data_IF_578498314581
#
_entry.id   IF_578498314581
#
_cell.length_a   1.000
_cell.length_b   1.000
_cell.length_c   1.000
_cell.angle_alpha   90.00
_cell.angle_beta   90.00
_cell.angle_gamma   90.00
#
_symmetry.space_group_name_H-M   'P 1'
#
loop_
_entity.id
_entity.type
_entity.pdbx_description
1 polymer ?
#
# COMPACT_ATOMS: atom_id res chain seq x y z
N UNK A 1 2.66 12.65 4.11
CA UNK A 1 3.91 13.38 4.78
C UNK A 1 4.80 12.84 4.53
N UNK A 2 6.23 12.90 3.22
CA UNK A 2 7.40 12.33 3.27
C UNK A 2 8.42 12.89 4.38
N UNK A 3 9.04 11.49 4.99
CA UNK A 3 10.50 12.03 6.19
C UNK A 3 11.72 11.83 5.15
N UNK A 4 11.63 11.19 3.72
CA UNK A 4 12.52 10.90 3.03
C UNK A 4 12.18 11.24 1.47
N UNK A 5 13.33 11.88 0.94
CA UNK A 5 13.52 12.19 -0.38
C UNK A 5 13.93 10.86 -1.51
N UNK A 6 12.53 10.51 -1.84
CA UNK A 6 12.85 9.50 -3.06
C UNK A 6 13.87 9.40 -3.81
N UNK A 7 14.51 10.50 -4.01
CA UNK A 7 15.82 11.06 -5.18
C UNK A 7 17.20 11.17 -4.40
N UNK A 8 16.86 10.59 -3.18
CA UNK A 8 18.36 10.42 -2.62
C UNK A 8 19.15 9.58 -3.34
N UNK A 9 20.04 9.24 -2.97
CA UNK A 9 21.71 8.67 -3.77
C UNK A 9 20.91 6.87 -3.01
N UNK A 10 20.95 6.48 -2.04
CA UNK A 10 20.18 5.36 -1.41
C UNK A 10 19.13 4.54 -2.23
N UNK A 11 18.22 5.57 -2.26
CA UNK A 11 16.39 5.39 -3.09
C UNK A 11 17.02 4.98 -4.66
N UNK A 12 17.78 5.59 -5.09
CA UNK A 12 18.33 5.78 -6.30
C UNK A 12 18.87 4.09 -6.47
N UNK A 13 19.77 4.10 -5.75
CA UNK A 13 20.81 2.51 -5.77
C UNK A 13 20.07 1.38 -5.67
N UNK A 14 19.11 1.24 -4.43
CA UNK A 14 18.41 0.37 -4.09
C UNK A 14 17.15 -0.11 -5.07
N UNK A 15 16.67 1.02 -5.70
CA UNK A 15 15.40 0.89 -6.85
C UNK A 15 16.36 0.65 -7.99
N UNK A 16 17.63 0.41 -8.19
CA UNK A 16 18.17 0.56 -9.64
C UNK A 16 18.08 1.23 -10.46
N UNK A 17 17.47 2.29 -10.16
CA UNK A 17 17.03 3.66 -11.13
C UNK A 17 15.94 3.69 -11.82
N UNK A 18 14.51 2.45 -11.02
CA UNK A 18 13.34 2.30 -11.58
C UNK A 18 12.95 3.61 -10.60
N UNK A 19 13.20 3.94 -9.74
CA UNK A 19 12.63 5.39 -8.72
C UNK A 19 12.44 6.63 -9.95
N UNK A 20 13.15 6.47 -11.23
CA UNK A 20 12.94 7.46 -12.68
C UNK A 20 11.99 6.97 -13.27
N UNK A 21 11.18 5.82 -13.37
CA UNK A 21 10.57 5.12 -14.42
C UNK A 21 9.48 4.90 -13.72
N UNK A 22 8.98 5.24 -12.53
CA UNK A 22 8.05 4.80 -12.38
C UNK A 22 7.25 6.24 -11.82
N UNK A 23 5.66 6.50 -12.07
CA UNK A 23 5.47 8.06 -11.40
C UNK A 23 4.98 8.05 -10.62
N UNK A 24 5.87 9.09 -9.85
CA UNK A 24 5.61 9.44 -8.42
C UNK A 24 5.01 10.95 -7.79
N UNK A 25 4.25 10.73 -6.43
CA UNK A 25 4.06 11.93 -5.88
C UNK A 25 4.39 12.33 -5.39
N UNK A 26 4.39 13.66 -4.59
CA UNK A 26 4.27 13.97 -2.75
C UNK A 26 2.72 14.25 -2.58
N UNK A 27 2.62 14.35 -1.14
CA UNK A 27 1.20 15.08 -0.95
C UNK A 27 1.05 14.70 0.62
N UNK A 28 0.14 15.59 1.53
CA UNK A 28 -0.48 15.26 2.61
C UNK A 28 -1.25 13.69 2.34
N UNK A 29 -1.56 13.47 3.84
CA UNK A 29 -2.94 12.60 3.57
C UNK A 29 -3.82 12.87 3.27
N UNK A 30 -4.61 14.18 3.80
CA UNK A 30 -5.77 14.69 3.35
C UNK A 30 -6.27 14.73 1.73
N UNK A 31 -4.91 15.27 1.18
CA UNK A 31 -5.25 15.97 -0.18
C UNK A 31 -4.99 14.28 -1.00
N UNK A 32 -4.27 13.61 -0.92
CA UNK A 32 -4.14 12.07 -1.20
C UNK A 32 -5.62 11.73 -0.94
N UNK A 33 -6.06 11.49 0.20
CA UNK A 33 -7.54 10.42 0.51
C UNK A 33 -8.32 11.34 -0.72
N UNK A 34 -8.45 12.42 -0.68
CA UNK A 34 -9.34 13.19 -1.53
C UNK A 34 -9.11 12.89 -2.84
N UNK A 35 -7.75 12.65 -3.22
CA UNK A 35 -8.20 12.45 -4.64
C UNK A 35 -8.34 11.38 -5.09
N UNK A 36 -8.42 10.10 -4.49
CA UNK A 36 -8.89 9.18 -4.58
C UNK A 36 -10.17 8.72 -4.37
N UNK A 37 -10.80 9.54 -3.51
CA UNK A 37 -12.23 9.33 -3.38
C UNK A 37 -12.94 9.84 -4.44
N UNK A 38 -12.66 10.99 -5.02
CA UNK A 38 -12.76 11.88 -6.00
C UNK A 38 -12.98 10.85 -7.08
N UNK A 39 -11.72 10.35 -7.65
CA UNK A 39 -11.26 9.51 -8.51
C UNK A 39 -12.20 8.30 -8.64
N UNK A 40 -13.02 7.98 -7.41
CA UNK A 40 -13.83 6.09 -6.96
C UNK A 40 -12.77 5.73 -7.06
N UNK A 41 -11.82 5.75 -6.96
CA UNK A 41 -10.52 4.57 -6.34
C UNK A 41 -10.46 4.00 -4.82
N UNK A 42 -10.95 2.68 -5.01
CA UNK A 42 -11.15 2.31 -3.56
C UNK A 42 -9.46 1.81 -2.54
N UNK A 43 -9.76 2.54 -1.47
CA UNK A 43 -8.77 2.35 -0.63
C UNK A 43 -8.64 1.18 0.37
N UNK A 44 -7.31 0.92 -0.03
CA UNK A 44 -7.03 -0.65 0.60
C UNK A 44 -6.04 -0.42 1.71
N UNK A 45 -6.31 -0.60 2.93
CA UNK A 45 -5.05 -0.41 4.04
C UNK A 45 -4.16 -1.64 4.61
N UNK A 46 -2.85 -1.89 4.20
CA UNK A 46 -2.57 -3.38 4.90
C UNK A 46 -2.38 -2.47 6.45
N UNK A 47 -3.09 -3.17 7.13
CA UNK A 47 -2.99 -3.15 8.52
C UNK A 47 -3.97 -4.07 9.54
N UNK A 48 -2.98 -4.17 10.65
CA UNK A 48 -3.47 -5.59 11.65
C UNK A 48 -4.66 -4.94 12.16
N UNK A 49 -6.50 -5.55 12.18
CA UNK A 49 -7.19 -4.32 12.35
C UNK A 49 -8.06 -6.00 12.67
N UNK A 50 -9.37 -5.77 13.39
CA UNK A 50 -10.21 -6.52 13.72
C UNK A 50 -10.91 -7.06 12.58
N UNK A 51 -11.16 -6.09 11.79
CA UNK A 51 -11.89 -5.80 10.67
C UNK A 51 -11.20 -6.19 9.48
N UNK A 52 -10.11 -6.43 9.37
CA UNK A 52 -9.45 -7.03 8.59
C UNK A 52 -9.39 -8.31 7.79
N UNK A 53 -9.84 -8.18 5.78
CA UNK A 53 -10.02 -9.66 5.51
C UNK A 53 -8.70 -10.35 5.12
N UNK A 54 -8.57 -11.23 4.86
CA UNK A 54 -7.19 -11.99 3.97
C UNK A 54 -7.05 -11.14 2.52
N UNK A 55 -6.01 -10.58 2.41
CA UNK A 55 -5.58 -9.85 0.91
C UNK A 55 -5.60 -10.63 0.06
N UNK A 56 -6.41 -12.45 -0.11
CA UNK A 56 -6.35 -12.90 -1.50
C UNK A 56 -7.68 -12.99 -1.89
N UNK A 57 -8.67 -12.88 -0.28
CA UNK A 57 -10.27 -12.03 -0.57
C UNK A 57 -10.51 -11.21 -1.34
N UNK A 58 -9.83 -9.88 -1.18
CA UNK A 58 -10.22 -8.71 -1.50
C UNK A 58 -10.38 -8.41 -2.89
N UNK A 59 -11.17 -8.01 -3.21
CA UNK A 59 -11.71 -7.90 -4.96
C UNK A 59 -10.75 -6.52 -5.12
N UNK A 60 -10.15 -7.42 -6.14
CA UNK A 60 -8.89 -6.31 -6.86
C UNK A 60 -9.56 -6.13 -8.33
N UNK A 61 -10.55 -6.07 -8.66
CA UNK A 61 -11.00 -5.84 -9.87
C UNK A 61 -11.45 -4.22 -10.36
N UNK A 62 -11.22 -3.57 -9.67
CA UNK A 62 -11.68 -1.88 -9.53
C UNK A 62 -10.60 -1.99 -9.24
N UNK A 63 -10.23 -0.28 -9.67
CA UNK A 63 -8.90 0.58 -9.32
C UNK A 63 -8.73 0.71 -7.82
N UNK A 64 -7.45 0.49 -7.27
CA UNK A 64 -7.87 0.79 -5.87
C UNK A 64 -6.14 1.03 -5.36
N UNK A 65 -5.98 1.50 -4.35
CA UNK A 65 -4.89 2.14 -3.92
C UNK A 65 -4.20 1.15 -2.70
N UNK A 66 -3.53 0.85 -2.77
CA UNK A 66 -2.71 -0.17 -1.24
C UNK A 66 -2.19 0.63 -0.96
N UNK A 67 -2.37 1.08 0.69
CA UNK A 67 -1.49 2.17 1.33
C UNK A 67 -1.02 1.14 2.48
N UNK A 68 -0.11 1.30 2.88
CA UNK A 68 1.05 0.82 3.82
C UNK A 68 1.04 1.85 5.18
N UNK A 69 1.21 1.54 6.08
CA UNK A 69 2.68 2.34 7.09
C UNK A 69 3.89 1.87 7.08
N UNK A 70 4.27 3.01 8.33
CA UNK A 70 5.88 2.73 8.40
C UNK A 70 5.98 1.13 9.41
N UNK A 71 7.16 0.87 9.12
CA UNK A 71 7.73 -0.50 10.03
C UNK A 71 7.85 -0.04 11.72
N UNK A 72 7.73 0.84 11.84
CA UNK A 72 7.78 1.51 13.35
C UNK A 72 6.17 1.91 14.11
N UNK A 73 5.82 2.40 12.87
CA UNK A 73 4.56 2.90 14.08
C UNK A 73 3.03 2.82 13.07
N UNK A 74 3.49 1.60 11.98
CA UNK A 74 1.70 1.53 10.88
C UNK A 74 1.18 2.81 10.23
N UNK A 75 0.23 2.88 9.93
CA UNK A 75 -0.74 3.79 9.36
C UNK A 75 -1.44 4.45 10.40
N UNK A 76 -1.49 6.18 10.50
CA UNK A 76 -2.36 6.84 11.31
C UNK A 76 -3.67 6.42 11.25
N UNK A 77 -4.19 6.95 12.23
CA UNK A 77 -5.57 6.95 12.40
C UNK A 77 -6.42 7.89 11.17
N UNK A 78 -6.06 8.20 10.59
CA UNK A 78 -6.93 8.98 9.00
C UNK A 78 -6.62 7.94 8.44
N UNK A 79 -5.90 7.23 7.92
CA UNK A 79 -5.91 6.00 6.93
C UNK A 79 -6.68 5.07 7.90
N UNK A 80 -6.69 4.52 8.47
CA UNK A 80 -7.37 3.57 9.34
C UNK A 80 -9.10 4.15 9.28
N UNK A 81 -9.63 5.46 9.28
CA UNK A 81 -10.31 6.09 9.67
C UNK A 81 -11.14 5.77 7.94
N UNK A 82 -10.53 6.27 6.79
CA UNK A 82 -11.14 6.85 5.97
C UNK A 82 -10.97 5.46 4.60
N UNK A 83 -10.48 4.19 5.40
CA UNK A 83 -10.17 3.24 4.31
C UNK A 83 -11.36 2.20 3.76
N UNK A 84 -11.62 2.00 2.63
CA UNK A 84 -12.74 1.20 2.60
C UNK A 84 -11.90 -0.21 2.86
N UNK A 85 -11.49 -0.88 3.04
CA UNK A 85 -11.17 -2.07 3.75
C UNK A 85 -9.46 -2.38 3.89
N UNK A 86 -9.31 -2.97 4.92
CA UNK A 86 -8.04 -2.84 5.87
C UNK A 86 -8.24 -4.77 5.40
N UNK A 87 -6.66 -4.82 5.03
CA UNK A 87 -5.96 -6.07 4.69
C UNK A 87 -4.98 -6.80 5.10
N UNK A 88 -5.37 -7.73 5.33
CA UNK A 88 -4.07 -8.64 5.93
C UNK A 88 -3.45 -9.70 5.62
N UNK A 89 -1.97 -9.95 5.76
CA UNK A 89 -1.09 -11.06 4.99
C UNK A 89 -1.21 -11.92 6.47
N UNK A 90 -1.79 -13.32 5.90
CA UNK A 90 -1.82 -14.16 6.97
C UNK A 90 -0.12 -14.58 7.52
N UNK A 91 0.04 -14.50 8.85
CA UNK A 91 1.77 -14.92 9.21
C UNK A 91 1.46 -15.64 10.60
N UNK A 92 2.29 -16.55 10.53
CA UNK A 92 2.52 -17.49 12.10
C UNK A 92 2.79 -16.56 13.31
N UNK A 93 1.75 -17.65 14.68
CA UNK A 93 1.86 -16.20 15.43
C UNK A 93 2.66 -16.25 16.13
N UNK A 94 3.87 -15.89 15.97
CA UNK A 94 5.14 -15.72 16.42
C UNK A 94 5.91 -14.42 15.91
N UNK A 95 5.29 -14.26 14.47
CA UNK A 95 5.81 -13.43 13.37
C UNK A 95 4.47 -12.08 13.84
N UNK A 96 5.04 -10.93 14.31
CA UNK A 96 4.44 -9.57 14.25
C UNK A 96 4.26 -8.71 12.85
N UNK A 97 5.48 -8.99 11.66
CA UNK A 97 4.61 -8.34 10.67
C UNK A 97 6.24 -9.03 9.64
N UNK A 98 5.83 -8.86 8.28
CA UNK A 98 6.72 -8.75 7.64
C UNK A 98 7.56 -7.48 7.16
N UNK A 99 8.84 -7.16 6.41
CA UNK A 99 9.05 -6.06 5.84
C UNK A 99 8.46 -5.44 4.69
N UNK A 100 8.13 -4.23 5.04
CA UNK A 100 7.42 -3.18 4.51
C UNK A 100 7.75 -3.29 2.93
N UNK A 101 8.66 -3.80 2.25
CA UNK A 101 8.83 -4.01 0.59
C UNK A 101 8.17 -5.23 0.54
N UNK A 102 8.73 -6.67 1.05
CA UNK A 102 7.79 -8.01 1.00
C UNK A 102 6.98 -7.80 0.65
N UNK A 103 5.75 -6.70 1.82
CA UNK A 103 4.01 -7.16 1.84
C UNK A 103 3.72 -6.44 0.84
N UNK A 104 4.44 -4.98 0.51
CA UNK A 104 3.90 -4.60 -0.55
C UNK A 104 3.98 -5.29 -2.24
N UNK A 105 4.75 -5.83 -2.15
CA UNK A 105 5.24 -7.21 -3.48
C UNK A 105 4.27 -7.82 -3.34
N UNK A 106 4.30 -8.85 -2.12
CA UNK A 106 2.55 -9.70 -2.37
C UNK A 106 1.58 -8.74 -2.61
N UNK A 107 1.00 -7.97 -2.02
CA UNK A 107 -0.06 -7.23 -2.54
C UNK A 107 -0.16 -6.63 -3.91
N UNK A 108 0.30 -6.12 -4.44
CA UNK A 108 0.26 -5.56 -5.91
C UNK A 108 0.55 -6.64 -6.64
N UNK A 109 1.54 -8.03 -6.82
CA UNK A 109 1.56 -8.92 -7.12
C UNK A 109 -0.22 -9.80 -7.56
N UNK A 110 -0.53 -10.05 -5.93
CA UNK A 110 -1.73 -10.19 -6.05
C UNK A 110 -3.19 -9.54 -6.69
N UNK A 111 -3.07 -8.59 -6.37
CA UNK A 111 -3.85 -7.14 -7.13
C UNK A 111 -3.41 -7.44 -8.98
N UNK A 112 -2.39 -7.70 -9.10
CA UNK A 112 -1.83 -7.84 -10.70
C UNK A 112 -2.34 -9.20 -11.48
N UNK A 113 -2.61 -10.78 -10.69
CA UNK A 113 -2.70 -11.70 -10.67
C UNK A 113 -4.44 -12.01 -11.18
N UNK A 114 -5.05 -11.00 -10.42
CA UNK A 114 -6.72 -11.18 -10.32
C UNK A 114 -7.33 -9.71 -11.56
N UNK A 115 -6.54 -9.51 -11.65
CA UNK A 115 -6.87 -7.92 -12.99
C UNK A 115 -6.29 -8.43 -14.32
N UNK A 116 -6.75 -9.21 -14.96
CA UNK A 116 -6.92 -9.70 -16.35
C UNK A 116 -5.85 -9.09 -16.93
N UNK A 117 -5.70 -7.32 -17.23
CA UNK A 117 -5.28 -6.51 -18.19
C UNK A 117 -4.00 -6.11 -17.96
N UNK A 118 -3.49 -7.22 -17.66
CA UNK A 118 -2.18 -7.44 -17.76
C UNK A 118 -1.55 -8.75 -18.38
N UNK A 119 -2.04 -9.73 -18.91
CA UNK A 119 -1.97 -10.46 -19.14
C UNK A 119 -1.67 -10.24 -20.78
#
# INVERSE_FOLDING_TARGET
NPKTDFYNPNSIRSSLGSVFLTPTAIGNSLEVISFLKKKSICIATAAIHPEAINYNDFDYSTPCAIVMGTESAGLDSLWLEKTDQNLIIPMDKDIDSLNLSVSAGILMYEARRKNKQFE
#
